data_IF_718514165223
#
_entry.id   IF_718514165223
#
_cell.length_a   1.000
_cell.length_b   1.000
_cell.length_c   1.000
_cell.angle_alpha   90.00
_cell.angle_beta   90.00
_cell.angle_gamma   90.00
#
_symmetry.space_group_name_H-M   'P 1'
#
loop_
_entity.id
_entity.type
_entity.pdbx_description
1 polymer ?
#
# COMPACT_ATOMS: atom_id res chain seq x y z
N UNK A 1 15.80 -7.00 -15.59
CA UNK A 1 14.31 -6.58 -15.97
C UNK A 1 12.87 -7.54 -15.90
N UNK A 2 12.44 -7.83 -14.61
CA UNK A 2 11.84 -8.31 -13.65
C UNK A 2 10.53 -8.24 -14.44
N UNK A 3 9.87 -8.61 -14.97
CA UNK A 3 8.15 -8.16 -15.12
C UNK A 3 7.65 -8.44 -13.75
N UNK A 4 6.65 -7.46 -13.65
CA UNK A 4 5.49 -7.69 -12.56
C UNK A 4 4.39 -8.03 -13.02
N UNK A 5 4.19 -9.49 -13.09
CA UNK A 5 2.64 -10.27 -13.26
C UNK A 5 1.41 -10.35 -12.26
N UNK A 6 2.22 -10.05 -11.12
CA UNK A 6 1.06 -9.35 -9.76
C UNK A 6 1.93 -8.69 -8.66
N UNK A 7 0.62 -7.65 -7.89
CA UNK A 7 1.00 -6.84 -6.64
C UNK A 7 0.16 -7.60 -6.06
N UNK A 8 1.00 -7.62 -4.51
CA UNK A 8 -0.04 -7.51 -3.62
C UNK A 8 -0.15 -6.39 -2.68
N UNK A 9 -0.99 -5.80 -2.05
CA UNK A 9 -1.24 -4.75 -1.23
C UNK A 9 -2.07 -4.89 0.11
N UNK A 10 -1.27 -5.10 0.83
CA UNK A 10 -2.15 -5.90 2.43
C UNK A 10 -2.27 -4.14 3.34
N UNK A 11 -3.33 -3.65 2.98
CA UNK A 11 -3.93 -2.59 4.16
C UNK A 11 -4.42 -3.03 5.42
N UNK A 12 -3.92 -1.82 6.43
CA UNK A 12 -4.52 -2.18 8.09
C UNK A 12 -4.91 -0.95 8.15
N UNK A 13 -6.37 -0.97 9.05
CA UNK A 13 -7.12 0.17 9.16
C UNK A 13 -7.10 0.42 10.35
N UNK A 14 -6.59 1.57 11.24
CA UNK A 14 -5.99 1.51 12.44
C UNK A 14 -7.71 0.84 13.66
N UNK A 15 -7.72 0.35 14.86
CA UNK A 15 -8.69 -0.39 15.81
C UNK A 15 -8.91 1.26 16.69
N UNK A 16 -9.97 1.94 15.98
CA UNK A 16 -10.21 3.42 16.81
C UNK A 16 -11.60 4.03 16.15
N UNK A 17 -12.08 4.51 16.86
CA UNK A 17 -13.38 5.33 16.79
C UNK A 17 -13.26 6.11 15.50
N UNK A 18 -14.15 6.09 14.69
CA UNK A 18 -14.39 6.79 13.17
C UNK A 18 -12.68 6.83 12.71
N UNK A 19 -11.98 5.51 12.55
CA UNK A 19 -10.80 5.49 11.55
C UNK A 19 -10.80 4.75 10.41
N UNK A 20 -12.33 4.36 10.23
CA UNK A 20 -12.54 4.03 8.84
C UNK A 20 -13.36 4.91 7.92
N UNK A 21 -13.46 4.57 6.44
CA UNK A 21 -13.80 5.42 5.74
C UNK A 21 -14.25 4.88 4.44
N UNK A 22 -15.61 5.19 3.73
CA UNK A 22 -15.84 4.61 2.73
C UNK A 22 -15.43 5.73 1.18
N UNK A 23 -14.47 6.46 1.63
CA UNK A 23 -13.48 6.88 0.64
C UNK A 23 -12.89 5.91 -0.68
N UNK A 24 -12.52 6.15 -1.59
CA UNK A 24 -11.44 5.76 -2.31
C UNK A 24 -9.78 5.74 -1.90
N UNK A 25 -9.22 4.99 -2.09
CA UNK A 25 -7.98 4.24 -1.39
C UNK A 25 -7.55 3.48 -2.96
N UNK A 26 -6.20 4.21 -3.12
CA UNK A 26 -5.17 3.85 -4.40
C UNK A 26 -3.52 3.53 -4.02
N UNK A 27 -3.19 2.68 -4.47
CA UNK A 27 -1.59 2.12 -4.66
C UNK A 27 -1.10 3.34 -5.63
N UNK A 28 0.02 4.40 -5.13
CA UNK A 28 0.77 4.55 -6.43
C UNK A 28 2.08 3.89 -7.00
N UNK A 29 2.32 2.84 -8.06
CA UNK A 29 3.59 2.29 -7.85
C UNK A 29 3.50 2.16 -9.33
N UNK A 30 5.22 2.16 -9.45
CA UNK A 30 5.90 2.12 -10.89
C UNK A 30 4.80 3.32 -11.82
N UNK A 31 4.92 4.75 -11.13
CA UNK A 31 4.72 5.85 -11.65
C UNK A 31 3.38 5.61 -12.35
N UNK A 32 2.55 4.73 -11.43
CA UNK A 32 0.86 5.41 -12.05
C UNK A 32 -0.44 4.73 -10.51
N UNK A 33 -1.61 4.72 -10.76
CA UNK A 33 -1.74 4.23 -9.66
C UNK A 33 -3.15 3.66 -10.06
N UNK A 34 -3.14 2.73 -8.96
CA UNK A 34 -4.08 1.30 -9.00
C UNK A 34 -5.32 1.26 -8.03
N UNK A 35 -6.45 1.39 -8.51
CA UNK A 35 -7.50 1.24 -7.20
C UNK A 35 -7.80 0.15 -6.72
N UNK A 36 -7.85 0.20 -5.15
CA UNK A 36 -7.91 -0.89 -3.88
C UNK A 36 -9.31 -0.67 -3.52
N UNK A 37 -9.59 -1.72 -4.13
CA UNK A 37 -11.69 -2.14 -3.78
C UNK A 37 -12.03 -3.16 -4.51
N UNK A 38 -12.85 -4.14 -3.69
CA UNK A 38 -12.96 -5.59 -3.94
C UNK A 38 -14.70 -5.97 -3.13
N UNK A 39 -14.98 -6.91 -3.16
CA UNK A 39 -16.34 -6.90 -2.71
C UNK A 39 -16.71 -7.30 -1.42
N UNK A 40 -15.92 -6.38 -0.71
CA UNK A 40 -15.92 -6.53 0.87
C UNK A 40 -15.76 -5.13 1.28
N UNK A 41 -16.51 -4.28 3.41
CA UNK A 41 -16.76 -3.15 2.79
C UNK A 41 -15.08 -3.42 3.81
N UNK A 42 -14.05 -2.21 2.87
CA UNK A 42 -12.59 -2.65 2.53
C UNK A 42 -11.82 -1.80 3.74
N UNK A 43 -12.24 -0.70 4.20
CA UNK A 43 -11.89 0.14 5.08
C UNK A 43 -12.11 0.66 6.62
N UNK A 44 -12.74 -0.43 7.24
CA UNK A 44 -13.63 -0.55 8.01
C UNK A 44 -12.42 -0.37 9.55
N UNK A 45 -12.87 0.04 10.67
CA UNK A 45 -12.00 0.29 11.51
C UNK A 45 -11.41 -1.23 12.18
N UNK A 46 -10.12 -1.20 12.03
CA UNK A 46 -9.41 -2.57 12.63
C UNK A 46 -9.52 -3.64 11.55
N UNK A 47 -10.14 -3.39 10.63
CA UNK A 47 -9.94 -4.34 9.18
C UNK A 47 -8.19 -4.28 8.94
N UNK A 48 -8.02 -5.55 8.54
CA UNK A 48 -6.93 -5.96 7.61
C UNK A 48 -7.27 -6.23 6.66
N UNK A 49 -7.13 -6.07 5.64
CA UNK A 49 -7.42 -6.74 3.82
C UNK A 49 -6.13 -6.68 2.79
N UNK A 50 -6.01 -7.66 2.32
CA UNK A 50 -5.00 -7.98 0.84
C UNK A 50 -5.93 -7.70 -0.29
N UNK A 51 -5.14 -7.02 -1.05
CA UNK A 51 -5.64 -6.66 -2.44
C UNK A 51 -4.37 -7.59 -3.59
N UNK A 52 -4.99 -8.39 -4.31
CA UNK A 52 -4.10 -8.63 -5.76
C UNK A 52 -4.41 -8.08 -6.37
N UNK A 53 -3.72 -7.66 -7.47
CA UNK A 53 -3.54 -7.00 -8.85
C UNK A 53 -2.99 -7.84 -10.02
N UNK A 54 -3.53 -7.98 -11.19
CA UNK A 54 -3.45 -8.91 -12.11
C UNK A 54 -3.01 -10.51 -11.75
N UNK A 55 -2.40 -11.14 -11.93
CA UNK A 55 -2.61 -12.70 -11.78
C UNK A 55 -2.84 -12.78 -10.39
N UNK A 56 -3.98 -13.93 -10.12
CA UNK A 56 -4.67 -13.39 -9.57
C UNK A 56 -5.58 -12.68 -8.58
N UNK A 57 -5.80 -11.93 -9.11
CA UNK A 57 -6.43 -10.55 -8.33
C UNK A 57 -7.65 -11.00 -8.07
N UNK A 58 -7.94 -10.38 -6.94
CA UNK A 58 -9.42 -9.77 -6.27
C UNK A 58 -9.67 -8.62 -6.23
N UNK A 59 -9.40 -7.41 -6.94
CA UNK A 59 -10.10 -6.29 -6.89
C UNK A 59 -11.14 -6.14 -8.14
N UNK A 60 -11.65 -5.35 -7.67
CA UNK A 60 -13.14 -4.57 -8.91
C UNK A 60 -11.89 -4.10 -9.89
N UNK A 61 -12.60 -3.82 -10.95
CA UNK A 61 -11.91 -3.54 -12.38
C UNK A 61 -10.50 -4.00 -12.45
N UNK A 62 -10.47 -5.42 -12.24
CA UNK A 62 -8.97 -6.40 -12.73
C UNK A 62 -8.19 -5.77 -13.90
N UNK A 63 -9.22 -5.63 -15.16
CA UNK A 63 -8.04 -5.00 -16.44
C UNK A 63 -7.73 -3.87 -16.27
N UNK A 64 -8.46 -3.18 -15.45
CA UNK A 64 -7.58 -1.29 -15.72
C UNK A 64 -6.42 -1.60 -14.44
N UNK A 65 -6.50 -2.50 -14.01
CA UNK A 65 -5.87 -3.19 -12.40
C UNK A 65 -4.55 -3.75 -12.65
N UNK A 66 -4.61 -4.04 -14.25
CA UNK A 66 -3.56 -5.37 -14.39
C UNK A 66 -2.27 -4.34 -14.67
N UNK A 67 -1.17 -4.87 -13.99
CA UNK A 67 0.29 -4.16 -14.02
C UNK A 67 0.78 -5.01 -15.36
N UNK A 68 0.30 -5.49 -16.33
CA UNK A 68 0.91 -5.95 -17.70
C UNK A 68 0.11 -5.05 -18.55
N UNK A 69 -0.68 -4.51 -18.11
CA UNK A 69 -1.60 -3.23 -19.02
C UNK A 69 -1.11 -1.76 -18.54
N UNK A 70 -0.23 -1.01 -18.71
CA UNK A 70 1.09 -1.47 -19.96
C UNK A 70 1.93 -2.51 -18.85
N UNK A 71 3.20 -3.45 -19.62
CA UNK A 71 3.87 -4.04 -18.80
C UNK A 71 4.59 -3.14 -17.76
N UNK A 72 4.68 -3.65 -16.55
CA UNK A 72 5.47 -2.68 -15.59
C UNK A 72 6.81 -3.80 -15.09
N UNK A 73 7.77 -3.04 -14.71
CA UNK A 73 8.61 -3.80 -14.57
C UNK A 73 9.45 -3.36 -12.74
N UNK A 74 10.15 -4.70 -12.17
CA UNK A 74 10.75 -3.93 -10.88
C UNK A 74 11.11 -2.87 -10.60
N UNK A 75 12.34 -2.45 -11.72
CA UNK A 75 13.13 -1.64 -11.71
C UNK A 75 12.49 -0.25 -11.58
N UNK A 76 11.17 -0.13 -12.58
CA UNK A 76 10.48 1.06 -12.12
C UNK A 76 10.26 1.17 -10.97
N UNK A 77 10.02 0.33 -9.96
CA UNK A 77 9.73 0.48 -9.04
C UNK A 77 10.54 1.04 -7.83
N UNK A 78 12.20 0.81 -8.39
CA UNK A 78 13.13 1.60 -7.73
C UNK A 78 13.33 3.28 -7.75
N UNK A 79 12.86 3.24 -9.24
CA UNK A 79 12.97 4.96 -9.62
C UNK A 79 12.03 5.93 -9.43
N UNK A 80 10.35 5.22 -9.11
CA UNK A 80 9.21 5.98 -8.81
C UNK A 80 8.56 5.26 -7.58
N UNK A 81 8.42 6.76 -6.84
CA UNK A 81 7.96 6.68 -5.06
C UNK A 81 6.70 5.37 -5.73
N UNK A 82 6.76 4.93 -4.43
CA UNK A 82 5.61 3.91 -4.00
C UNK A 82 4.62 4.93 -3.23
N UNK A 83 3.60 4.84 -2.91
CA UNK A 83 2.95 5.62 -1.94
C UNK A 83 1.25 4.59 -1.88
N UNK A 84 0.87 5.24 -0.82
CA UNK A 84 -1.07 5.02 -0.17
C UNK A 84 -1.82 6.60 -0.46
N UNK A 85 -2.77 6.63 -1.49
CA UNK A 85 -3.01 7.83 -1.65
C UNK A 85 -4.65 7.66 -1.41
N UNK A 86 -5.34 8.76 -0.69
CA UNK A 86 -6.60 8.56 0.04
C UNK A 86 -7.22 9.72 -0.70
N UNK A 87 -8.69 9.20 -1.53
CA UNK A 87 -9.72 10.35 -1.65
C UNK A 87 -10.96 10.30 -1.19
N UNK A 88 -11.10 11.07 -0.21
CA UNK A 88 -11.92 11.27 0.92
C UNK A 88 -13.68 11.32 0.17
N UNK A 89 -14.85 11.11 0.30
CA UNK A 89 -16.12 11.53 0.02
C UNK A 89 -16.29 12.61 0.54
N UNK A 90 -15.94 13.64 1.41
CA UNK A 90 -16.07 14.53 2.11
C UNK A 90 -15.00 15.16 2.82
N UNK A 91 -14.98 16.58 3.04
CA UNK A 91 -14.52 17.35 4.28
C UNK A 91 -13.96 16.94 5.62
N UNK A 92 -14.73 15.85 5.94
CA UNK A 92 -15.03 15.21 7.61
C UNK A 92 -15.04 13.50 7.06
N UNK A 93 -14.60 13.15 6.18
CA UNK A 93 -13.69 11.78 5.67
C UNK A 93 -12.57 11.71 6.00
N UNK A 94 -12.20 11.13 7.39
CA UNK A 94 -11.00 11.14 7.72
C UNK A 94 -10.45 9.22 7.91
N UNK A 95 -9.37 9.14 7.38
CA UNK A 95 -8.99 7.59 7.47
C UNK A 95 -7.53 7.76 8.01
N UNK A 96 -7.93 6.38 8.87
CA UNK A 96 -6.59 5.99 9.31
C UNK A 96 -5.79 4.83 8.80
N UNK A 97 -4.95 5.17 8.64
CA UNK A 97 -4.44 4.04 8.25
C UNK A 97 -3.32 3.63 9.20
N UNK A 98 -3.16 2.22 9.29
CA UNK A 98 -2.05 1.41 10.55
C UNK A 98 -1.06 0.84 10.09
N UNK A 99 -1.23 0.48 8.40
CA UNK A 99 -0.12 -0.17 7.72
C UNK A 99 -0.29 -0.34 6.61
N UNK A 100 0.61 -0.50 5.89
CA UNK A 100 0.91 -0.81 4.34
C UNK A 100 1.45 -1.30 3.90
N UNK A 101 1.35 -2.59 3.48
CA UNK A 101 2.40 -3.39 2.66
C UNK A 101 2.43 -3.52 0.74
N UNK A 102 3.61 -3.45 0.20
CA UNK A 102 3.31 -3.55 -1.07
C UNK A 102 4.31 -5.26 -1.17
N UNK A 103 4.13 -6.07 -2.21
CA UNK A 103 4.86 -6.40 -2.83
C UNK A 103 4.54 -7.40 -4.56
N UNK A 104 5.73 -7.33 -4.90
CA UNK A 104 5.21 -8.15 -6.22
C UNK A 104 5.54 -9.70 -6.81
N UNK A 105 4.84 -10.12 -7.23
CA UNK A 105 5.06 -11.38 -8.07
C UNK A 105 4.83 -12.39 -7.15
N UNK A 106 3.94 -12.78 -5.66
CA UNK A 106 4.33 -13.36 -4.75
C UNK A 106 5.49 -13.70 -3.87
N UNK A 107 6.31 -12.48 -4.10
CA UNK A 107 7.49 -13.13 -3.69
C UNK A 107 7.45 -11.65 -2.42
N UNK A 108 8.56 -12.69 -1.06
CA UNK A 108 8.27 -11.60 0.21
C UNK A 108 9.55 -10.53 -0.11
N UNK A 109 10.03 -10.26 -0.65
CA UNK A 109 11.37 -9.15 -1.49
C UNK A 109 10.97 -8.90 -2.76
N UNK A 110 11.29 -7.71 -3.77
CA UNK A 110 11.32 -6.26 -2.64
C UNK A 110 9.88 -6.03 -1.67
N UNK A 111 9.94 -5.61 -0.60
CA UNK A 111 8.53 -5.26 -0.42
C UNK A 111 8.95 -3.72 0.36
N UNK A 112 7.57 -2.56 -0.07
CA UNK A 112 7.54 -2.06 0.58
C UNK A 112 6.39 -1.51 1.71
N UNK A 113 6.61 -0.75 2.70
CA UNK A 113 6.21 -1.34 3.96
C UNK A 113 6.02 0.14 4.95
N UNK A 114 5.13 0.48 5.01
CA UNK A 114 4.87 1.83 5.93
C UNK A 114 5.49 2.17 7.93
N UNK A 115 5.96 0.60 7.71
CA UNK A 115 6.68 -0.02 9.12
C UNK A 115 7.38 0.67 9.56
N UNK A 116 7.91 1.83 8.89
CA UNK A 116 9.23 2.79 9.42
C UNK A 116 8.49 4.07 9.55
N UNK A 117 7.70 4.44 9.17
CA UNK A 117 7.70 5.61 8.92
C UNK A 117 6.92 6.22 10.25
N UNK A 118 5.97 5.16 10.64
CA UNK A 118 5.02 5.73 11.92
C UNK A 118 4.83 4.79 12.71
N UNK A 119 4.45 5.09 13.85
CA UNK A 119 4.00 4.46 15.38
C UNK A 119 3.16 3.60 14.62
N UNK A 120 2.94 2.32 14.84
CA UNK A 120 1.31 1.33 14.42
C UNK A 120 0.82 1.63 15.47
N UNK A 121 0.87 1.85 16.75
CA UNK A 121 -0.03 2.26 17.93
C UNK A 121 -1.10 3.66 17.31
N UNK A 122 -0.18 4.63 16.85
CA UNK A 122 -0.61 5.87 16.57
C UNK A 122 -1.16 5.72 15.23
N UNK A 123 -1.08 5.03 14.39
CA UNK A 123 -1.13 5.30 12.59
C UNK A 123 -1.00 6.79 12.28
N UNK A 124 -1.48 7.07 10.79
CA UNK A 124 -1.44 7.73 10.27
C UNK A 124 -2.52 7.99 9.62
N UNK A 125 -3.16 9.55 10.26
CA UNK A 125 -4.55 9.85 9.63
C UNK A 125 -4.61 10.67 8.39
N UNK A 126 -5.01 10.09 7.36
CA UNK A 126 -5.14 10.83 5.86
C UNK A 126 -6.68 11.50 5.94
N UNK A 127 -6.80 12.56 4.95
CA UNK A 127 -7.85 13.26 4.90
C UNK A 127 -7.53 14.86 4.57
N UNK A 128 -8.59 15.57 3.96
CA UNK A 128 -8.29 16.83 3.47
C UNK A 128 -7.82 17.97 4.43
N UNK A 129 -7.74 17.46 5.56
CA UNK A 129 -7.05 17.84 6.45
C UNK A 129 -5.41 17.82 7.47
N UNK A 130 -5.41 16.55 6.74
CA UNK A 130 -3.96 16.04 7.39
C UNK A 130 -2.88 14.78 6.37
N UNK A 131 -3.52 15.48 4.93
CA UNK A 131 -2.92 14.99 3.97
C UNK A 131 -3.52 13.92 3.33
N UNK A 132 -3.33 13.31 1.82
CA UNK A 132 -3.96 12.54 1.15
C UNK A 132 -2.72 11.57 1.24
N UNK A 133 -1.66 11.22 1.05
CA UNK A 133 -0.59 10.44 0.56
C UNK A 133 0.02 9.74 1.53
N UNK A 134 0.54 8.73 2.27
CA UNK A 134 1.43 8.09 2.86
C UNK A 134 2.70 7.61 1.67
N UNK A 135 3.62 7.94 1.58
CA UNK A 135 4.48 7.02 0.76
C UNK A 135 5.00 6.13 1.16
N UNK A 136 5.58 4.92 0.68
CA UNK A 136 6.16 3.94 1.65
C UNK A 136 7.75 3.62 0.80
N UNK A 137 8.51 3.30 1.97
CA UNK A 137 10.09 2.97 1.66
C UNK A 137 9.99 1.63 1.28
N UNK A 138 11.05 1.36 0.19
CA UNK A 138 11.65 0.25 0.05
C UNK A 138 12.37 -0.49 0.75
N UNK A 139 11.49 -1.79 1.92
CA UNK A 139 12.58 -2.38 2.79
C UNK A 139 13.52 -2.29 2.13
N UNK A 140 14.70 -2.04 2.77
CA UNK A 140 16.46 -2.38 2.44
C UNK A 140 16.63 -3.69 3.12
N UNK A 141 16.77 -4.90 2.71
CA UNK A 141 17.70 -6.09 3.29
C UNK A 141 18.54 -5.24 4.61
N UNK A 142 18.77 -5.61 5.61
CA UNK A 142 19.12 -4.97 6.58
C UNK A 142 21.08 -5.08 6.41
N UNK A 143 21.41 -3.65 5.71
CA UNK A 143 22.54 -3.81 6.10
C UNK A 143 23.09 -4.08 7.58
N UNK A 144 23.42 -5.67 7.65
CA UNK A 144 24.52 -5.79 8.98
C UNK A 144 25.41 -5.03 8.99
N UNK A 145 25.01 -3.95 10.10
CA UNK A 145 26.42 -3.31 10.39
C UNK A 145 27.09 -4.23 10.89
N UNK A 146 28.18 -4.57 10.94
CA UNK A 146 29.74 -4.32 11.46
C UNK A 146 29.78 -4.46 12.91
N UNK A 147 28.66 -4.07 13.63
CA UNK A 147 28.55 -4.20 14.86
C UNK A 147 27.93 -5.05 15.76
N UNK A 148 26.76 -5.78 14.65
CA UNK A 148 26.07 -7.22 15.01
C UNK A 148 27.04 -8.53 15.25
N UNK A 149 28.32 -8.68 14.63
CA UNK A 149 29.18 -9.56 14.66
C UNK A 149 29.76 -10.31 15.84
N UNK A 150 30.15 -8.79 16.61
CA UNK A 150 31.29 -8.56 17.90
C UNK A 150 30.86 -8.98 19.18
N UNK A 151 29.38 -9.45 18.93
CA UNK A 151 28.82 -10.01 20.53
C UNK A 151 28.31 -11.64 20.88
#
# INVERSE_FOLDING_TARGET
>A
MVDITSISVTIQTRRTSGAGTDGDVYLGFCGREFYLDSDADDYESGSAREYVLGDGGNTHNAGRNDPRTPQLQVEDADGLPAYIRFEPTGRDDNWALQRATVRVNGDLFPMWDSLELFDQRVGLWLGTRSGLVAHLPKHQDGKVTQADVAR
#
